data_IF_730081474566
#
_entry.id   IF_730081474566
#
_cell.length_a   1.000
_cell.length_b   1.000
_cell.length_c   1.000
_cell.angle_alpha   90.00
_cell.angle_beta   90.00
_cell.angle_gamma   90.00
#
_symmetry.space_group_name_H-M   'P 1'
#
loop_
_entity.id
_entity.type
_entity.pdbx_description
1 polymer ?
#
# COMPACT_ATOMS: atom_id res chain seq x y z
N UNK A 1 7.38 24.15 13.56
CA UNK A 1 6.57 24.28 12.52
C UNK A 1 6.17 23.29 11.70
N UNK A 2 7.54 22.40 10.93
CA UNK A 2 6.69 21.30 10.62
C UNK A 2 6.73 19.79 10.78
N UNK A 3 6.83 19.76 12.84
CA UNK A 3 6.41 18.87 13.22
C UNK A 3 4.75 18.88 13.58
N UNK A 4 4.19 20.49 13.98
CA UNK A 4 2.94 20.30 13.94
C UNK A 4 1.71 20.22 12.36
N UNK A 5 2.44 21.03 11.24
CA UNK A 5 1.99 20.37 9.88
C UNK A 5 2.08 18.55 9.71
N UNK A 6 2.90 18.46 10.50
CA UNK A 6 3.07 16.53 10.28
C UNK A 6 1.72 15.69 10.97
N UNK A 7 1.57 16.20 12.27
CA UNK A 7 0.87 15.94 12.93
C UNK A 7 -0.78 15.68 12.84
N UNK A 8 -1.10 17.65 12.20
CA UNK A 8 -1.92 17.90 11.67
C UNK A 8 -2.58 17.06 10.18
N UNK A 9 -1.46 16.44 9.74
CA UNK A 9 -2.08 16.36 8.16
C UNK A 9 -2.10 14.76 8.30
N UNK A 10 -1.67 14.37 9.68
CA UNK A 10 -1.96 12.55 9.77
C UNK A 10 -3.27 12.16 10.78
N UNK A 11 -3.34 13.52 11.60
CA UNK A 11 -4.47 13.58 11.99
C UNK A 11 -5.99 14.13 10.88
N UNK A 12 -5.75 14.15 10.15
CA UNK A 12 -6.63 14.60 8.84
C UNK A 12 -6.77 13.60 8.11
N UNK A 13 -5.57 13.02 7.90
CA UNK A 13 -5.76 11.25 6.95
C UNK A 13 -6.50 10.44 8.01
N UNK A 14 -6.33 10.35 9.34
CA UNK A 14 -6.97 9.63 9.83
C UNK A 14 -8.52 9.53 10.16
N UNK A 15 -8.48 10.92 10.38
CA UNK A 15 -10.09 11.26 10.69
C UNK A 15 -10.95 11.86 9.66
N UNK A 16 -10.88 10.98 8.32
CA UNK A 16 -11.29 10.88 7.49
C UNK A 16 -12.59 11.62 7.08
N UNK A 17 -12.39 12.95 7.70
CA UNK A 17 -13.84 13.52 7.33
C UNK A 17 -15.12 13.43 6.13
N UNK A 18 -15.73 12.69 6.43
CA UNK A 18 -17.02 12.91 5.33
C UNK A 18 -16.91 11.95 3.75
N UNK A 19 -15.26 11.02 4.81
CA UNK A 19 -15.17 10.26 3.13
C UNK A 19 -14.69 10.91 1.85
N UNK A 20 -13.83 12.26 2.35
CA UNK A 20 -12.77 12.75 1.67
C UNK A 20 -11.78 11.82 1.27
N UNK A 21 -11.42 12.34 -0.20
CA UNK A 21 -10.29 11.20 -0.80
C UNK A 21 -8.68 12.11 0.39
N UNK A 22 -7.83 10.77 0.56
CA UNK A 22 -6.71 11.00 1.14
C UNK A 22 -5.69 11.92 0.63
N UNK A 23 -5.78 12.28 -0.66
CA UNK A 23 -5.63 12.85 -1.45
C UNK A 23 -5.47 14.58 -1.32
N UNK A 24 -6.77 14.80 -0.43
CA UNK A 24 -7.15 16.31 -0.49
C UNK A 24 -6.17 16.86 0.62
N UNK A 25 -6.47 15.90 1.79
CA UNK A 25 -5.40 16.46 3.15
C UNK A 25 -4.31 16.27 3.29
N UNK A 26 -3.48 15.31 2.13
CA UNK A 26 -2.36 15.46 1.67
C UNK A 26 -1.49 16.60 1.01
N UNK A 27 -2.85 16.92 -0.25
CA UNK A 27 -2.14 18.33 -1.21
C UNK A 27 -2.17 19.35 -0.01
N UNK A 28 -2.83 19.60 0.94
CA UNK A 28 -3.20 20.50 2.03
C UNK A 28 -1.85 20.30 2.62
N UNK A 29 -1.55 19.30 3.37
CA UNK A 29 -0.04 19.45 3.96
C UNK A 29 1.06 19.34 3.39
N UNK A 30 0.92 18.96 2.06
CA UNK A 30 2.68 19.38 0.92
C UNK A 30 2.80 20.95 1.17
N UNK A 31 1.53 21.44 0.78
CA UNK A 31 1.11 23.24 0.49
C UNK A 31 1.74 24.07 1.62
N UNK A 32 1.08 23.81 2.52
CA UNK A 32 1.58 24.58 4.29
C UNK A 32 3.72 23.91 4.32
N UNK A 33 3.50 23.09 4.20
CA UNK A 33 5.23 22.43 4.49
C UNK A 33 5.82 23.33 3.28
N UNK A 34 5.51 23.52 2.05
CA UNK A 34 6.35 24.42 1.01
C UNK A 34 6.27 25.95 1.36
N UNK A 35 4.94 26.25 1.31
CA UNK A 35 4.88 27.68 1.93
C UNK A 35 5.51 28.04 3.65
N UNK A 36 5.92 27.49 4.31
CA UNK A 36 6.80 27.72 5.38
C UNK A 36 8.04 27.68 5.05
N UNK A 37 8.77 27.47 4.00
CA UNK A 37 10.21 27.68 3.79
C UNK A 37 11.14 26.61 4.41
N UNK A 38 10.40 25.66 4.69
CA UNK A 38 11.11 24.33 5.29
C UNK A 38 11.69 22.92 4.48
N UNK A 39 11.35 23.40 3.31
CA UNK A 39 12.04 22.60 2.05
C UNK A 39 12.17 23.19 1.02
N UNK A 40 13.72 23.08 0.67
CA UNK A 40 13.93 23.14 -0.72
C UNK A 40 14.03 22.77 -1.74
N UNK A 41 13.83 23.34 -2.79
CA UNK A 41 13.66 22.13 -4.63
C UNK A 41 14.48 20.94 -4.65
N UNK A 42 15.68 20.81 -4.10
CA UNK A 42 16.39 19.99 -3.83
C UNK A 42 15.81 18.86 -3.20
N UNK A 43 15.18 18.96 -1.95
CA UNK A 43 15.09 18.11 -0.99
C UNK A 43 13.69 17.67 -1.43
N UNK A 44 12.33 18.23 -2.31
CA UNK A 44 11.64 17.78 -3.23
C UNK A 44 12.14 16.96 -4.12
N UNK A 45 12.73 16.90 -5.00
CA UNK A 45 13.61 15.85 -6.36
C UNK A 45 13.98 14.57 -5.28
N UNK A 46 14.96 14.86 -4.12
CA UNK A 46 15.62 13.77 -3.34
C UNK A 46 13.86 12.92 -3.13
N UNK A 47 13.31 13.69 -2.22
CA UNK A 47 11.88 13.02 -1.22
C UNK A 47 10.85 11.81 -2.88
N UNK A 48 10.84 13.03 -4.02
CA UNK A 48 10.39 12.47 -5.42
C UNK A 48 10.84 11.33 -5.92
N UNK A 49 12.09 10.92 -6.01
CA UNK A 49 13.08 9.94 -6.29
C UNK A 49 12.69 8.61 -5.69
N UNK A 50 12.82 8.75 -4.22
CA UNK A 50 12.63 7.85 -3.53
C UNK A 50 11.45 7.30 -3.48
N UNK A 51 10.18 7.79 -3.38
CA UNK A 51 8.65 7.79 -3.39
C UNK A 51 8.09 6.88 -4.70
N UNK A 52 8.90 7.29 -6.00
CA UNK A 52 9.14 6.85 -6.80
C UNK A 52 9.33 5.70 -7.15
N UNK A 53 10.31 5.60 -6.56
CA UNK A 53 10.63 3.67 -6.38
C UNK A 53 9.86 3.03 -6.27
N UNK A 54 9.86 3.73 -4.70
CA UNK A 54 8.86 2.52 -4.07
C UNK A 54 7.21 2.27 -5.01
N UNK A 55 6.68 3.37 -5.15
CA UNK A 55 5.17 3.36 -5.73
C UNK A 55 5.77 2.59 -7.05
N UNK A 56 6.88 2.13 -7.97
CA UNK A 56 6.53 1.25 -9.06
C UNK A 56 6.70 0.20 -8.70
N UNK A 57 7.37 -0.50 -7.95
CA UNK A 57 7.59 -1.28 -6.95
C UNK A 57 6.28 -2.26 -6.65
N UNK A 58 5.11 -1.36 -6.12
CA UNK A 58 4.24 -1.69 -5.68
C UNK A 58 3.26 -2.10 -7.10
N UNK A 59 2.98 -0.52 -7.94
CA UNK A 59 2.40 -0.49 -9.63
C UNK A 59 3.03 -2.02 -10.24
N UNK A 60 4.12 -2.38 -10.22
CA UNK A 60 4.90 -3.47 -10.74
C UNK A 60 4.25 -4.89 -10.23
N UNK A 61 4.42 -5.00 -8.92
CA UNK A 61 3.49 -5.89 -7.96
C UNK A 61 2.31 -6.22 -8.31
N UNK A 62 1.30 -5.05 -8.22
CA UNK A 62 0.16 -5.33 -8.57
C UNK A 62 -0.44 -5.83 -10.02
N UNK A 63 0.85 -5.27 -10.98
CA UNK A 63 0.26 -5.71 -12.42
C UNK A 63 0.80 -7.13 -12.05
N UNK A 64 1.94 -7.65 -12.09
CA UNK A 64 2.23 -9.63 -11.67
C UNK A 64 0.72 -9.39 -11.11
N UNK A 65 0.02 -9.36 -9.77
CA UNK A 65 -0.81 -9.97 -9.38
C UNK A 65 -1.94 -10.31 -10.58
N UNK A 66 -2.31 -9.02 -11.25
CA UNK A 66 -3.24 -8.68 -12.51
C UNK A 66 -3.20 -9.92 -13.51
N UNK A 67 -2.00 -9.91 -13.66
CA UNK A 67 -1.32 -11.28 -14.57
C UNK A 67 -1.49 -12.58 -14.38
N UNK A 68 -1.55 -12.90 -13.06
CA UNK A 68 -1.87 -13.93 -12.46
C UNK A 68 -3.07 -14.19 -12.41
N UNK A 69 -3.94 -13.43 -12.47
CA UNK A 69 -5.27 -13.43 -11.83
C UNK A 69 -5.75 -13.70 -13.10
N UNK A 70 -5.56 -13.42 -14.43
CA UNK A 70 -6.03 -13.44 -15.84
C UNK A 70 -5.58 -14.87 -16.07
N UNK A 71 -4.58 -15.60 -15.72
CA UNK A 71 -4.60 -16.89 -15.75
C UNK A 71 -5.31 -17.56 -15.42
N UNK A 72 -6.35 -17.66 -14.63
CA UNK A 72 -6.62 -18.25 -13.40
C UNK A 72 -6.07 -18.84 -12.17
N UNK A 73 -4.93 -18.45 -12.26
CA UNK A 73 -3.83 -18.65 -11.11
C UNK A 73 -4.39 -19.08 -9.82
N UNK A 74 -4.90 -17.83 -9.51
CA UNK A 74 -5.67 -17.55 -8.37
C UNK A 74 -6.63 -18.83 -7.50
N UNK A 75 -7.88 -18.90 -8.62
CA UNK A 75 -8.68 -19.85 -8.36
C UNK A 75 -8.01 -21.31 -8.69
N UNK A 76 -7.15 -21.42 -9.22
CA UNK A 76 -6.23 -22.94 -8.89
C UNK A 76 -5.89 -23.17 -7.64
N UNK A 77 -5.04 -21.86 -7.26
CA UNK A 77 -4.48 -22.33 -5.70
C UNK A 77 -5.64 -21.92 -5.21
N UNK A 78 -6.73 -21.75 -4.81
CA UNK A 78 -8.29 -21.09 -4.04
C UNK A 78 -8.66 -23.00 -4.01
N UNK A 79 -9.19 -22.89 -5.09
CA UNK A 79 -9.63 -24.64 -5.24
C UNK A 79 -8.24 -26.24 -4.49
N UNK A 80 -7.34 -25.71 -4.56
CA UNK A 80 -6.24 -26.68 -3.90
C UNK A 80 -6.03 -26.16 -2.46
N UNK A 81 -6.55 -25.35 -1.84
CA UNK A 81 -5.96 -24.83 -0.79
C UNK A 81 -7.34 -25.42 0.45
N UNK A 82 -8.66 -25.18 -0.67
CA UNK A 82 -9.61 -26.14 -0.03
C UNK A 82 -9.28 -27.28 -0.08
N UNK A 83 -9.31 -28.12 -1.26
CA UNK A 83 -9.15 -29.48 -0.98
C UNK A 83 -8.16 -30.29 -0.13
N UNK A 84 -6.76 -29.24 0.40
CA UNK A 84 -5.92 -29.55 1.56
C UNK A 84 -6.58 -29.03 2.76
N UNK A 85 -7.20 -28.52 3.05
CA UNK A 85 -7.75 -27.91 4.06
C UNK A 85 -9.05 -28.96 4.54
N UNK A 86 -9.40 -29.98 3.67
CA UNK A 86 -10.11 -31.36 4.42
C UNK A 86 -11.27 -30.52 5.17
N UNK A 87 -12.17 -29.35 4.63
CA UNK A 87 -13.49 -28.98 5.46
C UNK A 87 -12.91 -27.84 6.66
N UNK A 88 -11.96 -28.29 7.38
CA UNK A 88 -11.59 -27.39 8.72
C UNK A 88 -11.32 -25.65 8.34
N UNK A 89 -11.79 -25.07 8.78
CA UNK A 89 -11.45 -23.68 8.64
C UNK A 89 -10.32 -23.01 9.11
N UNK A 90 -9.88 -24.01 10.24
CA UNK A 90 -8.43 -23.61 11.14
C UNK A 90 -7.28 -24.22 10.15
N UNK A 91 -7.71 -25.56 9.72
CA UNK A 91 -6.70 -25.77 8.66
C UNK A 91 -6.44 -24.49 7.34
N UNK A 92 -7.70 -24.48 7.01
CA UNK A 92 -7.29 -23.12 5.51
C UNK A 92 -6.58 -22.03 5.83
N UNK A 93 -7.23 -21.55 7.10
CA UNK A 93 -6.15 -20.20 8.10
C UNK A 93 -4.97 -21.04 7.90
N UNK A 94 -4.57 -21.90 8.36
CA UNK A 94 -2.56 -21.36 7.97
C UNK A 94 -2.45 -21.77 7.12
N UNK A 95 -3.26 -22.22 6.38
CA UNK A 95 -3.17 -23.05 4.86
C UNK A 95 -2.33 -21.23 3.81
N UNK A 96 -3.41 -20.62 3.97
CA UNK A 96 -3.77 -19.64 3.60
C UNK A 96 -2.56 -18.35 3.73
N UNK A 97 -2.00 -18.38 5.24
CA UNK A 97 -1.16 -17.76 6.08
C UNK A 97 0.61 -17.97 5.43
N UNK A 98 0.27 -19.46 4.89
CA UNK A 98 1.52 -20.06 4.75
C UNK A 98 2.23 -19.60 3.46
N UNK A 99 0.93 -19.45 2.25
CA UNK A 99 1.12 -19.12 1.22
C UNK A 99 0.93 -17.71 1.10
N UNK A 100 1.03 -16.81 1.93
CA UNK A 100 0.89 -15.04 1.90
C UNK A 100 2.12 -15.14 2.26
N UNK A 101 3.06 -15.96 3.36
CA UNK A 101 3.91 -15.89 3.66
C UNK A 101 5.35 -16.33 2.49
N UNK A 102 5.00 -17.14 1.54
CA UNK A 102 5.76 -17.65 0.50
C UNK A 102 5.49 -16.32 -0.92
N UNK A 103 4.56 -16.29 -0.84
CA UNK A 103 4.09 -15.34 -2.08
C UNK A 103 4.89 -13.68 -1.60
N UNK A 104 5.01 -13.31 -0.22
CA UNK A 104 5.76 -11.81 -0.18
C UNK A 104 6.88 -11.90 -0.16
N UNK A 105 7.63 -13.35 -0.77
CA UNK A 105 9.31 -13.63 -0.92
C UNK A 105 9.46 -13.38 -2.40
N UNK A 106 8.37 -13.67 -2.86
CA UNK A 106 8.49 -13.85 -4.42
C UNK A 106 8.42 -12.80 -5.24
N UNK A 107 8.06 -11.76 -4.50
CA UNK A 107 7.53 -9.98 -5.30
C UNK A 107 7.84 -9.48 -4.49
#
# INVERSE_FOLDING_TARGET
MVLFAFFFTIMLIYWRPKGMNESIPATIGALIVIASGAVNVSHLMDISVKVSGAAMTIISTLVMALVLESIGFFHWIASLLVQRSNGSGIRLFWHTNALCLVASKVL
#
